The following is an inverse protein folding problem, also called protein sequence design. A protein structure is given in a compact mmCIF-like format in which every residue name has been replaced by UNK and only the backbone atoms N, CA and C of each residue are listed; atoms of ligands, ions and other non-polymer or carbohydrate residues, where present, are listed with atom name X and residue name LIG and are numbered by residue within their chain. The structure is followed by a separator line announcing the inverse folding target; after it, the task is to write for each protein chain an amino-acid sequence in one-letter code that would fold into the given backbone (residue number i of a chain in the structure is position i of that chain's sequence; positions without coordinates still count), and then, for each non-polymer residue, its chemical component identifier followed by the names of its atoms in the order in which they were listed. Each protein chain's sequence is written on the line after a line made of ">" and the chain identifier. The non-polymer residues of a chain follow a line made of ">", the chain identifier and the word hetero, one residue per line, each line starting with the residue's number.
data_IF_286877083920
#
_entry.id   IF_286877083920
#
_cell.length_a   1.000
_cell.length_b   1.000
_cell.length_c   1.000
_cell.angle_alpha   90.00
_cell.angle_beta   90.00
_cell.angle_gamma   90.00
#
_symmetry.space_group_name_H-M   'P 1'
#
loop_
_entity.id
_entity.type
_entity.pdbx_description
1 polymer ?
#
# COMPACT_ATOMS: atom_id res chain seq x y z
N UNK A 1 30.74 21.21 -0.97
CA UNK A 1 30.94 20.45 -1.51
C UNK A 1 30.65 19.08 -0.78
N UNK A 2 29.93 18.44 -2.04
CA UNK A 2 29.30 16.91 -1.01
C UNK A 2 30.51 15.94 -1.08
N UNK A 3 30.66 15.15 0.06
CA UNK A 3 31.78 13.91 0.48
C UNK A 3 31.54 13.04 -0.58
N UNK A 4 32.64 12.25 -1.07
CA UNK A 4 32.37 11.22 -1.80
C UNK A 4 31.70 10.08 -1.21
N UNK A 5 30.48 9.33 -1.50
CA UNK A 5 29.76 8.69 -1.19
C UNK A 5 30.38 7.24 -1.21
N UNK A 6 30.57 6.66 -0.52
CA UNK A 6 30.93 5.31 -0.24
C UNK A 6 30.34 4.42 -1.36
N UNK A 7 31.08 3.58 -1.47
CA UNK A 7 30.30 2.42 -2.62
C UNK A 7 29.29 1.86 -1.73
N UNK A 8 28.12 2.14 -2.58
CA UNK A 8 26.52 1.53 -2.29
C UNK A 8 26.83 0.07 -2.14
N UNK A 9 26.72 -0.86 -1.46
CA UNK A 9 27.09 -2.06 -1.25
C UNK A 9 25.82 -2.51 -1.94
N UNK A 10 26.31 -3.10 -3.19
CA UNK A 10 24.95 -3.61 -4.06
C UNK A 10 24.67 -5.01 -3.25
N UNK A 11 23.29 -5.42 -2.90
CA UNK A 11 22.70 -6.58 -2.66
C UNK A 11 23.22 -7.89 -3.75
N UNK A 12 23.61 -8.90 -3.00
CA UNK A 12 23.35 -10.38 -3.90
C UNK A 12 23.20 -10.37 -4.89
N UNK A 13 21.43 -10.20 -4.55
CA UNK A 13 20.34 -10.33 -5.32
C UNK A 13 20.61 -9.61 -6.51
N UNK A 14 21.08 -8.26 -6.67
CA UNK A 14 21.03 -7.67 -7.31
C UNK A 14 22.08 -7.89 -8.87
N UNK A 15 23.33 -8.45 -8.20
CA UNK A 15 24.41 -8.89 -8.98
C UNK A 15 23.97 -10.07 -9.29
N UNK A 16 22.98 -10.88 -8.63
CA UNK A 16 22.63 -11.69 -9.46
C UNK A 16 21.47 -11.41 -10.58
N UNK A 17 20.45 -10.65 -10.82
CA UNK A 17 19.96 -10.02 -11.93
C UNK A 17 20.41 -9.04 -12.82
N UNK A 18 21.89 -8.47 -12.76
CA UNK A 18 22.99 -8.44 -13.66
C UNK A 18 23.11 -9.58 -14.28
N UNK A 19 24.17 -10.40 -13.63
CA UNK A 19 24.39 -11.73 -14.56
C UNK A 19 24.17 -12.38 -15.80
N UNK A 20 22.34 -12.64 -14.79
CA UNK A 20 21.04 -13.15 -15.89
C UNK A 20 20.85 -11.72 -17.01
N UNK A 21 21.17 -10.53 -16.82
CA UNK A 21 20.89 -10.16 -17.94
C UNK A 21 19.45 -9.26 -17.86
N UNK A 22 18.62 -9.78 -16.08
CA UNK A 22 17.36 -9.21 -15.99
C UNK A 22 17.96 -7.09 -16.32
N UNK A 23 18.71 -6.77 -15.41
CA UNK A 23 19.00 -5.28 -15.66
C UNK A 23 19.89 -5.07 -15.75
N UNK A 24 21.24 -4.12 -16.26
CA UNK A 24 22.02 -3.76 -16.67
C UNK A 24 23.13 -3.24 -15.22
N UNK A 25 22.38 -2.82 -14.82
CA UNK A 25 22.87 -1.75 -14.05
C UNK A 25 22.18 -1.36 -12.24
N UNK A 26 23.08 -1.12 -11.42
CA UNK A 26 22.17 -0.56 -10.17
C UNK A 26 22.45 0.88 -10.22
N UNK A 27 21.73 1.66 -10.40
CA UNK A 27 21.89 3.54 -10.53
C UNK A 27 22.01 3.90 -9.39
N UNK A 28 21.19 4.05 -8.39
CA UNK A 28 21.13 4.19 -6.98
C UNK A 28 20.20 3.67 -5.95
N UNK A 29 20.38 3.64 -4.46
CA UNK A 29 19.65 3.26 -3.55
C UNK A 29 18.07 4.66 -3.92
N UNK A 30 16.84 4.04 -3.53
CA UNK A 30 16.22 5.07 -3.42
C UNK A 30 15.72 5.27 -2.03
N UNK A 31 15.37 4.52 -1.36
CA UNK A 31 14.87 3.91 -0.49
C UNK A 31 15.19 2.54 0.43
N UNK A 32 15.84 2.69 2.03
CA UNK A 32 15.91 1.21 2.96
C UNK A 32 14.77 1.56 4.04
N UNK A 33 13.51 0.30 3.84
CA UNK A 33 13.16 0.32 4.70
C UNK A 33 13.21 -0.36 5.86
N UNK A 34 12.04 -1.02 7.01
CA UNK A 34 12.43 -2.28 7.64
C UNK A 34 12.00 -3.57 6.98
N UNK A 35 11.55 -3.62 5.73
CA UNK A 35 10.75 -4.85 5.53
C UNK A 35 11.48 -5.19 4.16
N UNK A 36 11.87 -4.02 3.17
CA UNK A 36 12.57 -4.05 1.75
C UNK A 36 13.70 -2.68 1.88
N UNK A 37 14.64 -2.58 0.88
CA UNK A 37 15.49 -1.51 0.07
C UNK A 37 15.36 -1.73 -1.12
N UNK A 38 15.04 -0.20 -1.77
CA UNK A 38 14.41 -0.04 -2.96
C UNK A 38 15.56 0.40 -3.33
N UNK A 39 16.04 0.39 -4.56
CA UNK A 39 16.81 0.70 -5.70
C UNK A 39 16.33 1.39 -6.91
N UNK A 40 17.13 1.99 -7.75
CA UNK A 40 17.07 2.88 -9.57
C UNK A 40 17.66 1.64 -9.35
N UNK A 41 17.03 1.35 -11.01
CA UNK A 41 17.55 -0.10 -12.02
C UNK A 41 17.79 0.78 -13.31
N UNK A 42 18.75 0.07 -13.91
CA UNK A 42 18.26 -0.03 -15.60
C UNK A 42 17.97 -1.56 -16.05
N UNK A 43 17.35 -1.34 -16.75
CA UNK A 43 16.93 -2.46 -18.09
C UNK A 43 16.87 -2.15 -19.17
N UNK A 44 17.90 -2.04 -19.99
CA UNK A 44 17.80 -1.76 -21.45
C UNK A 44 17.80 -0.42 -21.70
N UNK A 45 17.14 0.06 -22.30
CA UNK A 45 16.88 2.18 -22.42
C UNK A 45 15.72 2.88 -21.22
N UNK A 46 15.03 1.14 -20.46
CA UNK A 46 14.23 1.69 -19.58
C UNK A 46 15.22 1.84 -17.85
N UNK A 47 14.85 3.28 -17.28
CA UNK A 47 14.85 3.00 -15.89
C UNK A 47 13.74 2.84 -14.90
N UNK A 48 14.24 1.67 -14.00
CA UNK A 48 12.80 0.78 -12.96
C UNK A 48 13.52 0.60 -11.62
N UNK A 49 12.35 0.12 -11.09
CA UNK A 49 12.73 0.04 -9.48
C UNK A 49 12.77 -1.38 -9.07
N UNK A 50 13.85 -1.86 -8.34
CA UNK A 50 14.07 -2.99 -8.00
C UNK A 50 14.04 -2.86 -6.09
N UNK A 51 12.82 -3.61 -5.78
CA UNK A 51 12.35 -3.78 -4.06
C UNK A 51 13.02 -4.74 -4.09
N UNK A 52 14.16 -4.69 -3.13
CA UNK A 52 14.65 -6.06 -2.74
C UNK A 52 14.00 -6.04 -1.02
N UNK A 53 13.72 -7.57 -0.64
CA UNK A 53 13.08 -7.96 0.50
C UNK A 53 14.20 -8.42 1.46
N UNK A 54 14.36 -7.79 2.49
CA UNK A 54 14.86 -8.29 3.72
C UNK A 54 14.51 -9.41 4.12
N UNK A 55 15.08 -10.33 4.59
CA UNK A 55 14.88 -11.64 5.80
C UNK A 55 14.27 -11.10 6.94
N UNK A 56 12.91 -11.70 7.12
CA UNK A 56 12.22 -11.42 8.61
C UNK A 56 12.37 -12.38 9.52
N UNK A 57 14.19 -11.97 9.93
CA UNK A 57 14.58 -12.14 11.31
C UNK A 57 14.38 -11.54 12.55
N UNK A 58 13.91 -9.96 12.15
CA UNK A 58 14.06 -8.85 12.50
C UNK A 58 12.50 -8.17 12.67
N UNK A 59 11.93 -9.07 12.40
CA UNK A 59 10.13 -8.50 12.62
C UNK A 59 9.40 -8.93 13.93
N UNK A 60 8.55 -7.97 14.78
CA UNK A 60 7.67 -7.69 15.63
C UNK A 60 6.55 -8.65 15.49
N UNK A 61 6.13 -9.27 16.62
CA UNK A 61 5.20 -10.47 16.28
C UNK A 61 4.05 -10.54 16.56
N UNK A 62 3.66 -8.85 16.84
CA UNK A 62 2.25 -8.41 16.98
C UNK A 62 1.21 -7.66 16.18
N UNK A 63 1.88 -7.35 14.96
CA UNK A 63 0.98 -7.44 14.03
C UNK A 63 0.39 -8.08 12.88
N UNK A 64 0.83 -9.03 13.30
CA UNK A 64 0.98 -10.37 12.11
C UNK A 64 -0.83 -11.35 12.54
N UNK A 65 -1.20 -11.30 13.38
CA UNK A 65 -2.46 -12.23 13.51
C UNK A 65 -3.59 -11.53 12.91
N UNK A 66 -3.73 -10.16 13.16
CA UNK A 66 -4.63 -9.42 12.07
C UNK A 66 -4.90 -9.68 10.25
N UNK A 67 -3.50 -9.59 10.45
CA UNK A 67 -3.40 -9.84 8.23
C UNK A 67 -3.07 -11.39 7.75
N UNK A 68 -2.90 -12.30 8.91
CA UNK A 68 -2.91 -13.51 8.91
C UNK A 68 -4.36 -14.51 8.16
N UNK A 69 -5.67 -13.87 9.00
CA UNK A 69 -6.87 -14.52 8.85
C UNK A 69 -6.99 -14.52 7.35
N UNK A 70 -7.77 -15.71 6.74
CA UNK A 70 -8.10 -15.54 5.42
C UNK A 70 -7.10 -16.09 4.66
N UNK A 71 -5.86 -16.33 5.27
CA UNK A 71 -4.49 -17.23 4.19
C UNK A 71 -4.65 -18.46 4.35
N UNK A 72 -4.91 -19.85 3.57
CA UNK A 72 -4.49 -20.45 4.07
C UNK A 72 -3.51 -21.40 3.42
N UNK A 73 -2.95 -21.89 4.54
CA UNK A 73 -1.73 -23.14 4.26
C UNK A 73 -2.22 -24.01 3.60
N UNK A 74 -1.54 -24.75 2.65
CA UNK A 74 -1.85 -25.71 2.02
C UNK A 74 -1.81 -27.19 2.70
N UNK A 75 -1.14 -27.34 3.62
CA UNK A 75 -0.68 -28.52 4.40
C UNK A 75 -0.54 -28.79 5.46
N UNK A 76 -0.88 -29.69 6.19
CA UNK A 76 -0.85 -29.98 8.08
C UNK A 76 0.38 -29.56 8.81
N UNK A 77 1.77 -30.16 7.89
CA UNK A 77 2.49 -29.94 8.05
C UNK A 77 3.25 -28.71 8.36
N UNK A 78 3.08 -28.16 7.32
CA UNK A 78 3.55 -26.25 7.30
C UNK A 78 2.99 -25.97 8.43
N UNK A 79 1.41 -25.98 8.62
CA UNK A 79 0.85 -24.94 9.34
C UNK A 79 1.24 -25.16 11.22
N UNK A 80 1.86 -26.84 11.23
CA UNK A 80 2.62 -26.90 12.37
C UNK A 80 3.71 -25.97 12.59
N UNK A 81 4.77 -26.45 11.50
CA UNK A 81 5.64 -25.61 11.36
C UNK A 81 6.24 -24.16 11.50
N UNK A 82 5.16 -23.58 10.61
CA UNK A 82 4.46 -21.62 11.17
C UNK A 82 3.97 -21.67 12.36
N UNK A 83 3.16 -22.53 13.10
CA UNK A 83 2.48 -22.22 14.55
C UNK A 83 3.30 -22.40 15.43
N UNK A 84 4.68 -23.43 15.56
CA UNK A 84 5.86 -23.14 16.41
C UNK A 84 6.81 -22.45 15.76
N UNK A 85 7.17 -21.55 15.11
CA UNK A 85 7.86 -20.47 14.96
C UNK A 85 9.33 -21.12 14.65
N UNK A 86 9.47 -22.13 14.40
CA UNK A 86 10.57 -23.05 13.61
C UNK A 86 11.38 -22.01 12.16
N UNK A 87 12.70 -22.18 12.18
CA UNK A 87 13.43 -21.29 11.10
C UNK A 87 12.91 -21.81 9.91
N UNK A 88 12.04 -23.31 9.30
CA UNK A 88 11.17 -23.73 8.15
C UNK A 88 10.12 -22.79 8.45
N UNK A 89 9.64 -22.91 9.50
CA UNK A 89 8.04 -22.32 9.30
C UNK A 89 7.96 -20.96 9.11
N UNK A 90 9.21 -20.05 9.33
CA UNK A 90 9.20 -18.31 9.54
C UNK A 90 8.92 -18.17 8.08
N UNK A 91 10.80 -19.37 7.22
CA UNK A 91 11.29 -19.03 5.92
C UNK A 91 9.59 -19.13 5.17
N UNK A 92 8.87 -20.37 5.17
CA UNK A 92 7.82 -20.30 4.76
C UNK A 92 6.88 -19.45 4.30
N UNK A 93 6.62 -19.34 5.89
CA UNK A 93 5.71 -17.90 5.79
C UNK A 93 6.07 -16.24 5.39
N UNK A 94 7.67 -16.13 5.40
CA UNK A 94 7.83 -15.12 4.23
C UNK A 94 8.17 -15.12 2.54
N UNK A 95 8.24 -16.45 2.13
CA UNK A 95 7.86 -16.64 0.80
C UNK A 95 6.56 -16.07 0.50
N UNK A 96 5.21 -17.28 0.93
CA UNK A 96 3.99 -16.93 1.17
C UNK A 96 3.63 -15.43 1.33
N UNK A 97 4.54 -14.44 1.92
CA UNK A 97 4.06 -13.56 2.43
C UNK A 97 4.27 -12.21 0.87
N UNK A 98 5.72 -12.60 0.42
CA UNK A 98 6.61 -12.15 -0.67
C UNK A 98 5.66 -12.01 -1.94
N UNK A 99 5.37 -13.62 -2.01
CA UNK A 99 4.13 -14.23 -3.10
C UNK A 99 2.85 -13.44 -3.21
N UNK A 100 2.04 -13.18 -2.04
CA UNK A 100 0.97 -12.28 -1.85
C UNK A 100 1.07 -10.74 -1.91
N UNK A 101 2.31 -10.30 -1.80
CA UNK A 101 2.33 -8.57 -2.00
C UNK A 101 2.64 -8.65 -3.99
N UNK A 102 3.37 -9.52 -4.03
CA UNK A 102 3.64 -9.76 -5.43
C UNK A 102 2.08 -10.35 -6.74
N UNK A 103 1.50 -11.01 -5.74
CA UNK A 103 0.43 -11.43 -6.67
C UNK A 103 -0.63 -10.46 -6.52
N UNK A 104 -0.79 -9.79 -5.62
CA UNK A 104 -2.06 -8.94 -5.60
C UNK A 104 -1.40 -7.63 -6.51
N UNK A 105 0.36 -7.41 -6.61
CA UNK A 105 0.01 -5.87 -7.34
C UNK A 105 -0.37 -6.59 -8.88
N UNK A 106 0.26 -7.88 -9.38
CA UNK A 106 -0.27 -8.05 -10.90
C UNK A 106 -1.93 -8.03 -10.78
N UNK A 107 -2.63 -8.86 -9.46
CA UNK A 107 -3.88 -9.03 -10.09
C UNK A 107 -4.85 -6.95 -9.73
N UNK A 108 -3.97 -6.13 -9.05
CA UNK A 108 -4.45 -5.12 -9.00
C UNK A 108 -4.21 -4.25 -10.37
N UNK A 109 -2.83 -4.35 -11.18
CA UNK A 109 -2.78 -3.83 -12.37
C UNK A 109 -3.88 -4.29 -13.47
N UNK A 110 -4.54 -5.84 -13.35
CA UNK A 110 -5.12 -6.76 -14.29
C UNK A 110 -6.41 -6.08 -14.12
N UNK A 111 -6.81 -5.67 -12.86
CA UNK A 111 -8.34 -4.75 -12.21
C UNK A 111 -8.38 -3.23 -12.66
N UNK A 112 -7.33 -2.72 -13.24
CA UNK A 112 -7.09 -1.15 -13.65
C UNK A 112 -6.83 -0.38 -12.42
N UNK A 113 -6.21 -1.01 -11.51
CA UNK A 113 -6.13 -0.25 -10.09
C UNK A 113 -4.75 0.45 -11.02
N UNK A 114 -4.55 1.71 -10.79
CA UNK A 114 -3.04 2.52 -11.05
C UNK A 114 -2.11 2.23 -9.76
N UNK A 115 -1.36 1.27 -10.62
CA UNK A 115 -0.18 0.72 -9.55
C UNK A 115 1.14 0.54 -10.58
N UNK A 116 2.64 0.65 -9.33
CA UNK A 116 3.49 0.88 -10.56
C UNK A 116 3.92 -0.69 -11.28
N UNK A 117 3.51 -0.41 -12.27
CA UNK A 117 3.82 -2.00 -13.55
C UNK A 117 4.82 -2.70 -12.91
N UNK A 118 4.46 -4.43 -13.17
CA UNK A 118 5.31 -4.92 -12.97
C UNK A 118 6.06 -5.50 -14.18
N UNK A 119 7.24 -5.87 -13.55
CA UNK A 119 8.16 -6.43 -14.85
C UNK A 119 8.82 -8.02 -14.85
N UNK A 120 8.62 -8.04 -13.17
CA UNK A 120 8.89 -9.30 -12.85
C UNK A 120 9.69 -9.36 -11.46
N UNK A 121 9.30 -11.01 -10.98
CA UNK A 121 9.73 -11.16 -9.60
C UNK A 121 10.75 -12.36 -9.74
N UNK A 122 12.30 -11.85 -9.54
CA UNK A 122 13.03 -12.84 -9.35
C UNK A 122 14.16 -12.91 -8.50
N UNK A 123 14.68 -14.12 -8.41
CA UNK A 123 15.21 -14.21 -6.39
C UNK A 123 14.92 -13.31 -5.66
N UNK A 124 13.67 -13.39 -5.13
CA UNK A 124 13.44 -12.41 -4.29
C UNK A 124 13.30 -10.93 -4.20
N UNK A 125 13.29 -10.37 -5.46
CA UNK A 125 13.52 -9.45 -6.11
C UNK A 125 12.36 -9.01 -6.93
N UNK A 126 11.35 -7.99 -6.92
CA UNK A 126 10.41 -7.18 -7.68
C UNK A 126 11.07 -6.06 -8.31
N UNK A 127 10.98 -6.29 -9.93
CA UNK A 127 11.27 -5.00 -11.08
C UNK A 127 10.15 -4.92 -11.61
N UNK A 128 9.95 -3.30 -11.30
CA UNK A 128 8.59 -2.44 -11.34
C UNK A 128 9.18 -1.30 -11.65
N UNK A 129 8.02 -0.52 -12.32
CA UNK A 129 7.76 1.05 -13.02
C UNK A 129 8.89 1.73 -11.57
N UNK A 130 9.53 2.33 -12.20
CA UNK A 130 9.90 3.81 -11.75
C UNK A 130 9.14 4.78 -12.22
N UNK A 131 7.79 4.87 -10.78
CA UNK A 131 7.24 5.99 -11.05
C UNK A 131 8.09 7.21 -10.80
N UNK A 132 7.40 8.39 -11.86
CA UNK A 132 8.05 9.76 -12.44
C UNK A 132 6.91 10.62 -12.20
N UNK A 133 8.37 11.69 -11.83
CA UNK A 133 6.97 13.00 -12.20
C UNK A 133 6.96 13.25 -13.14
N UNK A 134 6.62 14.59 -13.77
CA UNK A 134 6.33 15.37 -15.07
C UNK A 134 7.69 15.75 -15.53
N UNK A 135 8.80 16.02 -14.78
CA UNK A 135 10.21 16.16 -14.65
C UNK A 135 10.97 14.59 -15.00
N UNK A 136 10.59 13.87 -14.74
CA UNK A 136 11.25 12.56 -15.10
C UNK A 136 12.14 12.28 -13.50
N UNK A 137 11.97 13.22 -12.52
CA UNK A 137 12.38 12.54 -11.40
C UNK A 137 11.73 11.38 -10.74
N UNK A 138 12.03 11.33 -9.28
CA UNK A 138 10.92 10.49 -8.81
C UNK A 138 10.05 10.59 -7.71
N UNK A 139 8.75 10.57 -8.50
CA UNK A 139 8.04 10.71 -8.00
C UNK A 139 7.13 10.68 -6.33
N UNK A 140 7.20 12.23 -6.09
CA UNK A 140 6.97 12.09 -4.39
C UNK A 140 5.57 11.64 -4.00
N UNK A 141 5.66 11.31 -2.37
CA UNK A 141 4.43 11.06 -2.51
C UNK A 141 3.17 12.05 -1.95
N UNK A 142 1.82 11.48 -2.00
CA UNK A 142 0.88 12.49 -2.02
C UNK A 142 0.89 13.52 -0.73
N UNK A 143 1.16 12.75 0.38
CA UNK A 143 1.80 13.83 1.90
C UNK A 143 3.13 14.85 1.52
N UNK A 144 3.68 14.62 0.02
CA UNK A 144 4.78 15.81 0.23
C UNK A 144 4.66 16.53 -0.57
N UNK A 145 3.13 16.71 -1.23
CA UNK A 145 2.78 17.63 -2.30
C UNK A 145 1.94 18.72 -1.81
N UNK A 146 2.22 19.78 -2.37
CA UNK A 146 1.14 20.84 -1.81
C UNK A 146 -0.21 20.33 -3.39
N UNK A 147 -1.35 21.08 -3.06
CA UNK A 147 -2.38 21.09 -3.78
C UNK A 147 -3.25 21.95 -3.67
N UNK A 148 -3.54 22.69 -4.60
CA UNK A 148 -4.90 23.26 -4.75
C UNK A 148 -6.49 22.65 -4.20
N UNK A 149 -7.75 23.19 -3.89
CA UNK A 149 -8.92 22.19 -3.84
C UNK A 149 -9.34 21.45 -5.00
N UNK A 150 -9.09 21.70 -6.23
CA UNK A 150 -9.45 21.22 -7.33
C UNK A 150 -8.95 19.86 -7.42
N UNK A 151 -7.37 20.02 -7.82
CA UNK A 151 -6.61 18.98 -7.23
C UNK A 151 -6.72 18.07 -6.32
N UNK A 152 -7.08 18.44 -5.48
CA UNK A 152 -7.41 17.43 -4.48
C UNK A 152 -8.53 16.89 -4.09
N UNK A 153 -9.92 17.19 -5.00
CA UNK A 153 -11.15 16.50 -5.30
C UNK A 153 -10.63 15.41 -6.18
N UNK A 154 -10.08 15.91 -7.41
CA UNK A 154 -9.49 15.14 -8.40
C UNK A 154 -9.09 13.69 -8.02
N UNK A 155 -7.79 14.12 -7.24
CA UNK A 155 -7.05 12.85 -6.84
C UNK A 155 -7.87 12.14 -5.95
N UNK A 156 -8.71 12.61 -4.96
CA UNK A 156 -9.72 11.91 -3.95
C UNK A 156 -10.59 10.70 -4.85
N UNK A 157 -11.34 11.83 -6.31
CA UNK A 157 -11.96 11.01 -6.83
C UNK A 157 -11.37 10.09 -7.43
N UNK A 158 -10.42 10.09 -7.96
CA UNK A 158 -9.56 9.04 -9.02
C UNK A 158 -8.77 8.31 -7.06
N UNK A 159 -8.28 8.25 -6.54
CA UNK A 159 -8.19 7.03 -5.13
C UNK A 159 -9.57 6.25 -4.40
N UNK A 160 -10.68 7.13 -4.73
CA UNK A 160 -11.84 6.63 -4.58
C UNK A 160 -12.14 5.60 -5.48
N UNK A 161 -12.40 5.88 -6.92
CA UNK A 161 -12.09 4.74 -8.04
C UNK A 161 -11.02 3.53 -7.82
N UNK A 162 -10.17 3.92 -7.35
CA UNK A 162 -9.16 3.00 -7.46
C UNK A 162 -9.41 1.89 -6.20
N UNK A 163 -9.79 2.11 -4.95
CA UNK A 163 -10.17 1.74 -4.06
C UNK A 163 -11.48 0.65 -4.22
N UNK A 164 -12.62 1.09 -4.95
CA UNK A 164 -13.59 0.49 -5.27
C UNK A 164 -12.96 -0.65 -6.45
N UNK A 165 -12.12 -0.47 -7.45
CA UNK A 165 -11.71 -1.49 -8.44
C UNK A 165 -11.09 -2.27 -7.40
N UNK A 166 -10.27 -2.33 -6.34
CA UNK A 166 -9.59 -3.01 -4.98
C UNK A 166 -10.16 -4.40 -4.57
N UNK A 167 -11.30 -3.47 -4.55
CA UNK A 167 -12.61 -4.27 -3.77
C UNK A 167 -13.13 -5.21 -4.44
N UNK A 168 -13.56 -4.44 -5.70
CA UNK A 168 -14.35 -5.41 -6.41
C UNK A 168 -13.12 -6.55 -6.94
N UNK A 169 -11.86 -6.34 -7.24
CA UNK A 169 -11.20 -8.00 -7.13
C UNK A 169 -11.15 -8.34 -6.25
N UNK A 170 -11.60 -8.11 -4.82
CA UNK A 170 -11.71 -9.26 -3.51
C UNK A 170 -10.13 -8.66 -2.62
N UNK A 171 -9.87 -7.31 -3.14
CA UNK A 171 -8.61 -6.71 -2.34
C UNK A 171 -8.76 -6.32 -1.36
N UNK A 172 -8.22 -5.50 -0.69
CA UNK A 172 -7.83 -4.80 0.19
C UNK A 172 -6.79 -4.09 1.19
N UNK A 173 -6.12 -2.57 0.67
CA UNK A 173 -4.79 -2.34 0.97
C UNK A 173 -4.46 -2.98 2.21
N UNK A 174 -5.49 -2.11 3.14
CA UNK A 174 -4.91 -2.42 4.73
C UNK A 174 -4.24 -1.89 5.62
N UNK A 175 -3.55 -1.00 4.64
CA UNK A 175 -2.82 0.26 5.25
C UNK A 175 -2.27 1.59 4.23
N UNK A 176 -3.48 1.77 3.42
CA UNK A 176 -3.39 3.29 2.72
C UNK A 176 -3.60 3.97 3.10
N UNK A 177 -3.00 5.08 3.02
CA UNK A 177 -2.18 6.61 3.40
C UNK A 177 -1.63 7.67 2.35
N UNK A 178 -1.68 9.10 2.57
CA UNK A 178 -0.71 9.96 1.83
C UNK A 178 0.85 9.26 1.26
N UNK A 179 0.99 8.33 2.24
CA UNK A 179 2.66 7.90 2.01
C UNK A 179 2.35 6.41 1.17
N UNK A 180 1.39 6.22 1.00
CA UNK A 180 1.59 4.72 0.03
C UNK A 180 0.98 5.15 -1.38
N UNK A 181 0.83 6.39 -1.79
CA UNK A 181 0.49 7.17 -3.02
C UNK A 181 1.27 7.64 -3.38
N UNK A 182 2.27 7.84 -4.59
CA UNK A 182 2.85 8.51 -5.38
C UNK A 182 2.29 9.59 -6.20
N UNK A 183 2.19 10.68 -6.68
CA UNK A 183 1.79 11.50 -7.36
C UNK A 183 2.76 11.53 -8.57
N UNK A 184 2.44 10.40 -10.28
CA UNK A 184 2.81 10.90 -11.04
C UNK A 184 2.30 12.10 -11.93
N UNK A 185 2.54 12.03 -13.41
CA UNK A 185 1.77 12.92 -14.07
C UNK A 185 0.67 12.75 -14.52
N UNK A 186 0.45 11.59 -14.44
CA UNK A 186 -1.03 11.05 -14.36
C UNK A 186 -2.19 10.98 -13.79
N UNK A 187 -1.40 11.45 -12.60
CA UNK A 187 -2.45 11.33 -11.38
C UNK A 187 -1.58 10.17 -10.60
N UNK A 188 -2.40 10.11 -9.47
CA UNK A 188 -1.99 9.12 -8.12
C UNK A 188 -1.75 7.43 -8.01
N UNK A 189 -0.86 7.39 -7.98
CA UNK A 189 -0.03 5.54 -8.39
C UNK A 189 -0.14 5.31 -6.31
N UNK A 190 -1.23 4.22 -6.76
CA UNK A 190 -0.75 3.63 -5.55
C UNK A 190 0.15 2.66 -5.18
N UNK A 191 0.98 2.40 -4.03
CA UNK A 191 2.05 1.53 -3.67
C UNK A 191 2.01 0.77 -2.95
N UNK A 192 3.44 0.00 -2.20
CA UNK A 192 3.38 -0.87 -0.96
C UNK A 192 1.91 -1.57 -0.62
N UNK A 193 1.92 -3.34 -0.90
CA UNK A 193 1.05 -4.11 -0.42
C UNK A 193 1.18 -4.91 0.19
N UNK A 194 2.41 -5.10 0.84
CA UNK A 194 2.28 -5.87 2.22
C UNK A 194 1.51 -6.35 3.21
N UNK A 195 0.50 -5.56 3.32
CA UNK A 195 -0.37 -5.71 4.29
C UNK A 195 -2.26 -5.94 3.46
N UNK A 196 -2.10 -6.00 2.39
CA UNK A 196 -2.99 -6.33 1.09
C UNK A 196 -3.59 -7.75 1.86
N UNK A 197 -5.14 -7.88 1.74
CA UNK A 197 -6.32 -8.93 2.21
C UNK A 197 -7.05 -9.12 1.49
N UNK A 198 -7.69 -10.34 1.86
CA UNK A 198 -8.77 -10.77 1.07
C UNK A 198 -9.87 -9.87 1.81
N UNK A 199 -11.18 -9.22 0.93
CA UNK A 199 -11.83 -8.55 1.57
C UNK A 199 -12.99 -9.66 1.92
N UNK A 200 -13.14 -10.80 1.53
CA UNK A 200 -13.86 -12.22 1.78
C UNK A 200 -13.27 -12.99 2.96
N UNK A 201 -12.04 -13.10 3.19
CA UNK A 201 -11.30 -13.69 3.99
C UNK A 201 -11.12 -13.41 4.93
N UNK A 202 -11.46 -12.17 5.70
CA UNK A 202 -10.89 -11.39 6.74
C UNK A 202 -11.74 -10.88 7.50
N UNK A 203 -11.85 -11.13 8.76
CA UNK A 203 -13.13 -10.56 9.73
C UNK A 203 -12.90 -9.09 9.97
N UNK A 204 -11.73 -8.40 9.65
CA UNK A 204 -11.53 -7.29 9.80
C UNK A 204 -11.55 -6.42 8.63
N UNK A 205 -11.78 -7.24 7.90
CA UNK A 205 -11.77 -6.60 6.02
C UNK A 205 -12.63 -5.35 6.14
N UNK A 206 -13.82 -4.90 6.78
CA UNK A 206 -14.75 -3.91 6.67
C UNK A 206 -14.03 -2.55 7.73
N UNK A 207 -13.53 -2.97 8.51
CA UNK A 207 -12.67 -1.80 9.85
C UNK A 207 -11.16 -1.16 8.79
N UNK A 208 -10.94 -2.16 8.06
CA UNK A 208 -9.58 -1.76 7.77
C UNK A 208 -9.98 -1.00 5.92
N UNK A 209 -10.76 -1.06 5.16
CA UNK A 209 -11.29 -0.50 3.82
C UNK A 209 -11.78 0.60 4.27
N UNK A 210 -12.21 0.95 5.74
CA UNK A 210 -13.28 2.24 6.27
C UNK A 210 -11.79 2.77 6.39
N UNK A 211 -10.89 2.61 6.86
CA UNK A 211 -9.98 3.12 7.90
C UNK A 211 -8.73 3.64 6.74
N UNK A 212 -8.73 2.66 5.47
CA UNK A 212 -8.06 2.86 4.44
C UNK A 212 -8.67 4.17 3.56
N UNK A 213 -10.27 4.38 3.13
CA UNK A 213 -10.61 5.31 2.78
C UNK A 213 -10.48 6.66 3.74
N UNK A 214 -10.84 6.50 4.93
CA UNK A 214 -11.00 7.34 5.92
C UNK A 214 -9.49 8.51 5.78
N UNK A 215 -8.36 7.87 5.84
CA UNK A 215 -7.18 8.25 5.68
C UNK A 215 -6.73 8.88 4.43
N UNK A 216 -6.98 8.34 3.39
CA UNK A 216 -7.47 9.78 2.23
C UNK A 216 -7.70 10.45 2.42
N UNK A 217 -9.37 10.00 2.78
CA UNK A 217 -10.29 11.66 3.13
C UNK A 217 -9.72 12.47 3.95
N UNK A 218 -9.23 12.22 5.22
CA UNK A 218 -8.68 13.00 5.76
C UNK A 218 -7.52 14.20 5.52
N UNK A 219 -7.02 13.20 4.61
CA UNK A 219 -5.89 13.84 3.97
C UNK A 219 -5.61 14.78 3.19
N UNK A 220 -6.59 14.57 2.19
CA UNK A 220 -6.90 15.39 0.82
C UNK A 220 -8.14 16.52 1.48
N UNK A 221 -8.92 16.38 2.81
CA UNK A 221 -9.76 17.31 3.36
C UNK A 221 -8.41 18.68 3.38
N UNK A 222 -7.74 18.10 3.70
CA UNK A 222 -6.77 19.40 4.60
C UNK A 222 -6.89 20.54 3.28
N UNK A 223 -7.03 20.42 1.90
CA UNK A 223 -7.49 21.36 0.53
C UNK A 223 -8.88 21.67 -0.10
N UNK A 224 -9.48 20.21 0.64
CA UNK A 224 -10.78 20.83 0.26
C UNK A 224 -12.12 20.21 1.65
N UNK A 225 -11.98 20.79 2.35
CA UNK A 225 -12.88 20.52 3.95
C UNK A 225 -14.12 19.46 3.67
N UNK A 226 -14.72 19.85 2.70
CA UNK A 226 -15.80 19.35 2.44
C UNK A 226 -15.67 18.30 1.99
N UNK A 227 -14.20 17.43 2.02
CA UNK A 227 -14.66 15.48 1.50
C UNK A 227 -14.66 14.96 3.18
N UNK A 228 -14.60 15.75 4.03
CA UNK A 228 -14.64 15.62 5.41
C UNK A 228 -16.05 15.09 6.17
N UNK A 229 -17.18 15.41 5.32
CA UNK A 229 -18.58 15.33 5.38
C UNK A 229 -18.75 13.78 4.91
N UNK A 230 -17.74 13.43 4.07
CA UNK A 230 -18.11 12.19 2.75
C UNK A 230 -18.32 10.81 3.61
N UNK A 231 -19.23 9.67 2.90
CA UNK A 231 -18.98 8.41 3.96
C UNK A 231 -18.60 7.39 2.60
N UNK A 232 -17.84 7.34 1.68
CA UNK A 232 -17.83 6.80 0.64
C UNK A 232 -16.96 5.07 0.95
N UNK A 233 -16.63 5.14 2.39
CA UNK A 233 -16.11 4.13 2.57
C UNK A 233 -17.02 2.92 3.22
N UNK A 234 -18.72 3.99 3.75
CA UNK A 234 -19.48 3.29 4.45
C UNK A 234 -20.76 2.72 3.08
N UNK A 235 -20.88 3.63 2.37
CA UNK A 235 -21.13 3.27 1.01
C UNK A 235 -21.14 2.33 0.16
N UNK A 236 -19.49 2.39 -0.10
CA UNK A 236 -18.85 1.41 -1.12
C UNK A 236 -18.75 -0.13 -0.35
N UNK A 237 -18.71 -0.42 0.37
CA UNK A 237 -18.89 -1.80 1.95
C UNK A 237 -20.23 -1.69 1.90
N UNK A 238 -21.24 -1.35 1.64
CA UNK A 238 -22.62 -1.68 1.97
C UNK A 238 -22.69 -2.29 0.60
N UNK A 239 -22.42 -1.39 -0.80
CA UNK A 239 -22.98 -1.74 -2.14
C UNK A 239 -21.76 -3.63 -2.56
N UNK A 240 -20.55 -3.52 -1.60
CA UNK A 240 -19.81 -4.99 -1.53
C UNK A 240 -20.93 -5.65 -1.43
N UNK A 241 -21.14 -5.65 0.08
CA UNK A 241 -21.81 -6.95 1.14
C UNK A 241 -23.27 -7.33 -0.29
N UNK A 242 -24.48 -5.82 -0.58
CA UNK A 242 -25.42 -6.45 -1.60
C UNK A 242 -24.81 -6.70 -2.70
N UNK A 243 -23.33 -7.13 -3.00
CA UNK A 243 -23.10 -7.52 -4.31
C UNK A 243 -23.03 -6.79 -5.63
N UNK A 244 -23.82 -5.77 -5.16
CA UNK A 244 -24.17 -4.26 -6.34
C UNK A 244 -22.92 -3.47 -6.68
N UNK A 245 -21.57 -3.86 -5.83
CA UNK A 245 -20.52 -3.14 -6.34
C UNK A 245 -19.94 -2.59 -7.67
N UNK A 246 -19.66 -2.87 -8.18
CA UNK A 246 -19.38 -2.59 -9.74
C UNK A 246 -17.40 -1.75 -10.24
N UNK A 247 -16.74 -2.01 -11.14
CA UNK A 247 -15.44 -1.52 -11.19
C UNK A 247 -15.71 -0.08 -11.53
N UNK A 248 -16.93 0.38 -12.23
CA UNK A 248 -17.48 1.48 -12.68
C UNK A 248 -18.21 2.16 -11.81
N UNK A 249 -18.75 1.50 -10.25
CA UNK A 249 -19.70 2.61 -9.60
C UNK A 249 -19.41 3.59 -9.43
N UNK A 250 -20.00 4.77 -9.36
CA UNK A 250 -20.05 5.91 -9.02
C UNK A 250 -20.58 6.42 -7.33
N UNK A 251 -19.74 6.45 -6.39
CA UNK A 251 -20.55 6.75 -5.26
C UNK A 251 -20.63 7.83 -5.01
N UNK A 252 -21.35 8.55 -4.66
CA UNK A 252 -22.00 9.85 -3.92
C UNK A 252 -21.49 10.28 -2.95
N UNK A 253 -20.41 9.32 -2.20
CA UNK A 253 -20.07 10.22 -0.64
C UNK A 253 -21.23 9.98 0.67
N UNK A 254 -22.64 9.99 0.24
CA UNK A 254 -23.56 9.75 1.11
C UNK A 254 -24.14 8.54 1.87
N UNK A 255 -23.99 8.36 2.94
CA UNK A 255 -24.27 7.80 3.54
C UNK A 255 -25.59 7.18 4.50
N UNK A 256 -26.76 6.62 4.43
CA UNK A 256 -27.77 6.89 5.87
C UNK A 256 -27.55 5.30 6.75
N UNK A 257 -27.12 5.61 7.91
CA UNK A 257 -26.95 4.83 8.81
C UNK A 257 -28.56 4.39 9.52
N UNK A 258 -28.49 2.99 9.42
CA UNK A 258 -29.76 2.57 10.40
C UNK A 258 -29.99 2.62 11.48
N UNK A 259 -31.05 3.49 12.22
CA UNK A 259 -30.99 3.69 13.12
C UNK A 259 -31.23 2.48 14.41
N UNK A 260 -31.01 1.60 14.04
CA UNK A 260 -31.79 0.28 14.92
C UNK A 260 -30.01 -0.36 15.01
N UNK A 261 -29.36 0.01 14.73
CA UNK A 261 -28.17 -0.82 14.46
C UNK A 261 -26.79 -0.38 15.00
N UNK A 262 -27.15 1.31 15.42
CA UNK A 262 -25.69 1.91 16.00
C UNK A 262 -25.95 2.58 16.93
N UNK A 263 -25.27 2.69 17.95
CA UNK A 263 -24.79 3.77 18.75
C UNK A 263 -24.06 4.67 17.99
N UNK A 264 -24.50 5.66 17.54
CA UNK A 264 -24.18 6.70 16.63
C UNK A 264 -23.13 7.77 16.52
N UNK A 265 -23.03 7.77 18.65
CA UNK A 265 -21.92 8.53 19.28
C UNK A 265 -21.00 7.81 18.90
N UNK A 266 -20.64 6.68 19.79
CA UNK A 266 -19.71 5.87 19.39
C UNK A 266 -18.80 5.44 18.51
N UNK A 267 -19.72 5.48 17.49
CA UNK A 267 -18.96 5.50 15.92
C UNK A 267 -18.32 7.08 15.79
N UNK A 268 -18.95 8.22 15.92
CA UNK A 268 -18.54 8.65 15.27
C UNK A 268 -17.17 8.99 16.39
N UNK A 269 -17.27 9.01 17.50
CA UNK A 269 -16.42 9.04 18.57
C UNK A 269 -15.32 8.45 17.67
N UNK A 270 -15.17 7.44 17.68
CA UNK A 270 -14.36 6.48 17.41
C UNK A 270 -13.60 6.49 15.98
N UNK A 271 -14.52 7.29 15.21
CA UNK A 271 -13.64 8.00 13.59
C UNK A 271 -13.33 9.32 14.49
N UNK A 272 -13.46 9.92 14.98
CA UNK A 272 -12.87 11.07 15.44
C UNK A 272 -11.43 10.62 16.12
N UNK A 273 -11.48 9.87 17.19
CA UNK A 273 -11.00 9.24 18.10
C UNK A 273 -9.65 8.83 16.95
N UNK A 274 -9.94 8.12 16.23
CA UNK A 274 -9.18 7.72 14.66
C UNK A 274 -8.11 8.37 13.54
N UNK A 275 -9.16 9.76 13.37
CA UNK A 275 -8.52 11.06 12.44
C UNK A 275 -7.69 11.61 13.79
N UNK A 276 -8.42 12.10 15.18
CA UNK A 276 -6.71 12.65 16.06
C UNK A 276 -5.84 11.77 15.94
N UNK A 277 -5.82 10.74 16.50
CA UNK A 277 -4.44 9.79 16.60
C UNK A 277 -3.86 9.77 14.99
N UNK A 278 -4.65 9.67 13.62
CA UNK A 278 -4.04 9.84 12.91
C UNK A 278 -2.68 10.98 12.49
N UNK A 279 -3.49 12.04 12.54
CA UNK A 279 -2.57 13.40 12.81
C UNK A 279 -1.61 13.33 13.63
N UNK A 280 -1.72 12.65 14.70
CA UNK A 280 -1.10 13.05 16.29
C UNK A 280 0.52 12.09 15.74
N UNK A 281 0.03 10.91 15.33
CA UNK A 281 0.87 10.31 14.41
C UNK A 281 2.18 10.37 13.58
N UNK A 282 1.09 11.37 12.12
CA UNK A 282 1.42 12.18 11.08
C UNK A 282 2.86 13.38 11.50
N UNK A 283 1.88 14.10 12.99
CA UNK A 283 2.83 15.20 13.40
C UNK A 283 4.13 14.65 14.21
N UNK A 284 4.41 13.50 15.30
CA UNK A 284 5.52 13.00 15.52
C UNK A 284 6.11 12.10 14.43
N UNK A 285 5.71 12.29 13.07
CA UNK A 285 6.76 11.72 12.36
C UNK A 285 7.25 12.71 11.34
N UNK A 286 6.55 14.02 11.61
CA UNK A 286 7.01 15.17 10.91
C UNK A 286 8.26 15.75 11.62
N UNK A 287 7.89 15.68 12.90
CA UNK A 287 9.20 15.71 14.04
C UNK A 287 10.17 15.01 14.22
N UNK A 288 10.06 14.00 14.09
CA UNK A 288 11.62 13.05 14.03
C UNK A 288 12.18 13.13 12.63
N UNK A 289 11.56 13.34 11.60
CA UNK A 289 12.47 14.04 10.15
C UNK A 289 13.12 15.43 9.92
N UNK A 290 12.97 16.07 11.63
CA UNK A 290 14.02 17.58 11.39
C UNK A 290 14.87 17.51 12.41
N UNK A 291 14.84 16.37 13.26
CA UNK A 291 15.98 15.88 14.04
C UNK A 291 17.46 14.88 13.63
N UNK A 292 16.96 14.73 12.19
CA UNK A 292 18.26 14.26 11.43
C UNK A 292 18.36 14.83 10.49
#
# INVERSE_FOLDING_TARGET
>A
MPHPTDPVKTPASLLTLIDEGVIDEVVRPLKSGKEAAVYVVRAGNDVRCAKVYKDMAQRSFQKRVQYQEGRKSRGSREARAVATGSRYGRRQQEAEWKNAEVDALYQLRDAGVRVPEPHGFFHGVLVMELVTDAEGFTAPRLGEVELDEAQAREFHAVLVRQVVRMLCCGLIHGDLSAYNVLVGPDGPVVIDFPQVVSAAGNNAARTMLLRDVNNLTASLGRWAPDLLDTWFGEEMWALFEAGELQPDTVLTGQFTFDERTVDLDGVRDAINDARELALIRQQGREEAQYED
#
